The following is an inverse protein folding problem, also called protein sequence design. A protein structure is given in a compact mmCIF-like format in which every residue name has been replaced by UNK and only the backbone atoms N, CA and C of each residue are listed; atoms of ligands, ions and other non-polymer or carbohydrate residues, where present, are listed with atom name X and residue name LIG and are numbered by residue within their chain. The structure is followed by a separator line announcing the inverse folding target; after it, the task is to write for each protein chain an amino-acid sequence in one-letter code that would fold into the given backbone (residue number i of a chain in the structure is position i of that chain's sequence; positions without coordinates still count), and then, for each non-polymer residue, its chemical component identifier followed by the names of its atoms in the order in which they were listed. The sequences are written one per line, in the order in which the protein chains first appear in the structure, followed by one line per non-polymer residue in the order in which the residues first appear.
data_IF_151780494811
#
_entry.id   IF_151780494811
#
_cell.length_a   1.000
_cell.length_b   1.000
_cell.length_c   1.000
_cell.angle_alpha   90.00
_cell.angle_beta   90.00
_cell.angle_gamma   90.00
#
_symmetry.space_group_name_H-M   'P 1'
#
loop_
_entity.id
_entity.type
_entity.pdbx_description
1 polymer ?
#
# COMPACT_ATOMS: atom_id res chain seq x y z
N UNK A 1 -11.15 20.79 -16.04
CA UNK A 1 -9.97 19.64 -16.37
C UNK A 1 -9.39 18.43 -16.17
N UNK A 2 -9.32 18.59 -14.53
CA UNK A 2 -9.00 17.12 -13.88
C UNK A 2 -10.04 16.31 -13.80
N UNK A 3 -11.60 16.93 -13.86
CA UNK A 3 -12.50 15.82 -13.29
C UNK A 3 -12.84 15.38 -14.93
N UNK A 4 -12.17 15.59 -15.61
CA UNK A 4 -12.27 14.86 -17.17
C UNK A 4 -11.27 14.03 -17.41
N UNK A 5 -10.17 13.97 -16.57
CA UNK A 5 -9.45 13.13 -16.76
C UNK A 5 -9.86 12.04 -15.79
N UNK A 6 -9.98 11.93 -14.71
CA UNK A 6 -10.81 11.12 -13.70
C UNK A 6 -11.88 10.14 -14.46
N UNK A 7 -12.67 10.58 -14.73
CA UNK A 7 -13.77 9.91 -15.47
C UNK A 7 -13.29 8.32 -15.55
N UNK A 8 -13.00 7.52 -15.01
CA UNK A 8 -12.79 6.35 -15.23
C UNK A 8 -12.07 5.93 -13.86
N UNK A 9 -10.85 5.11 -13.75
CA UNK A 9 -10.87 4.35 -12.65
C UNK A 9 -10.15 5.31 -11.06
N UNK A 10 -9.15 6.69 -11.58
CA UNK A 10 -9.63 7.83 -10.58
C UNK A 10 -10.54 8.67 -10.17
N UNK A 11 -11.93 8.45 -10.50
CA UNK A 11 -12.69 9.23 -10.31
C UNK A 11 -13.13 9.22 -8.79
N UNK A 12 -13.42 8.16 -8.72
CA UNK A 12 -13.91 7.67 -7.11
C UNK A 12 -12.68 7.58 -5.91
N UNK A 13 -11.28 7.55 -6.30
CA UNK A 13 -10.35 7.94 -5.52
C UNK A 13 -9.60 8.97 -5.62
N UNK A 14 -9.53 10.05 -6.20
CA UNK A 14 -9.68 11.50 -6.37
C UNK A 14 -10.36 12.21 -5.86
N UNK A 15 -11.41 11.89 -5.20
CA UNK A 15 -12.12 12.38 -4.50
C UNK A 15 -12.13 12.45 -2.86
N UNK A 16 -11.38 11.35 -2.77
CA UNK A 16 -11.01 10.96 -1.33
C UNK A 16 -12.18 10.54 -0.56
N UNK A 17 -13.20 10.21 -1.19
CA UNK A 17 -14.29 9.48 -0.49
C UNK A 17 -14.66 8.58 0.52
N UNK A 18 -14.80 8.93 1.83
CA UNK A 18 -15.41 7.59 2.58
C UNK A 18 -16.02 7.00 2.25
N UNK A 19 -15.39 5.68 1.99
CA UNK A 19 -16.49 4.35 1.46
C UNK A 19 -16.58 3.23 2.59
N UNK A 20 -17.69 2.39 3.04
CA UNK A 20 -18.26 1.49 3.66
C UNK A 20 -18.32 0.29 2.98
N UNK A 21 -18.80 -0.67 3.12
CA UNK A 21 -19.06 -1.91 2.63
C UNK A 21 -20.05 -1.79 1.53
N UNK A 22 -21.45 -0.89 1.85
CA UNK A 22 -22.49 -0.92 1.09
C UNK A 22 -22.33 -0.40 0.00
N UNK A 23 -21.42 1.05 0.17
CA UNK A 23 -20.68 1.81 -0.96
C UNK A 23 -20.10 1.08 -1.70
N UNK A 24 -18.73 0.00 -1.42
CA UNK A 24 -18.62 -0.63 -1.95
C UNK A 24 -18.98 -1.42 -3.04
N UNK A 25 -20.34 -2.29 -2.40
CA UNK A 25 -21.31 -3.52 -3.17
C UNK A 25 -22.06 -2.37 -4.06
N UNK A 26 -22.32 -1.31 -3.08
CA UNK A 26 -23.47 -0.21 -4.90
C UNK A 26 -22.01 0.02 -5.94
N UNK A 27 -21.12 -0.16 -6.09
CA UNK A 27 -20.48 0.27 -7.28
C UNK A 27 -20.26 -0.80 -7.87
N UNK A 28 -19.90 -1.89 -6.90
CA UNK A 28 -20.20 -3.28 -8.07
C UNK A 28 -21.20 -3.88 -8.44
N UNK A 29 -22.31 -4.03 -7.89
CA UNK A 29 -23.59 -3.75 -8.81
C UNK A 29 -24.10 -2.95 -9.82
N UNK A 30 -23.97 -1.91 -9.28
CA UNK A 30 -23.79 -0.61 -10.65
C UNK A 30 -23.18 -0.92 -11.82
N UNK A 31 -21.95 -1.84 -11.42
CA UNK A 31 -21.26 -1.93 -12.80
C UNK A 31 -22.18 -2.96 -13.25
N UNK A 32 -22.31 -4.31 -12.32
CA UNK A 32 -23.17 -5.12 -13.28
C UNK A 32 -24.44 -5.12 -13.81
N UNK A 33 -25.07 -4.43 -13.11
CA UNK A 33 -26.54 -3.73 -13.88
C UNK A 33 -26.13 -2.94 -15.67
N UNK A 34 -24.97 -2.06 -15.58
CA UNK A 34 -25.10 -1.79 -16.69
C UNK A 34 -24.01 -2.45 -17.46
N UNK A 35 -24.25 -3.56 -17.19
CA UNK A 35 -23.13 -4.54 -17.84
C UNK A 35 -21.35 -4.25 -18.52
N UNK A 36 -20.73 -3.40 -17.94
CA UNK A 36 -20.04 -2.61 -17.61
C UNK A 36 -19.04 -4.00 -17.30
N UNK A 37 -17.95 -3.98 -17.96
CA UNK A 37 -17.22 -5.24 -17.32
C UNK A 37 -15.88 -4.82 -16.08
N UNK A 38 -16.39 -5.66 -15.41
CA UNK A 38 -15.45 -5.28 -13.41
C UNK A 38 -14.92 -6.54 -13.12
N UNK A 39 -13.27 -6.37 -13.39
CA UNK A 39 -12.11 -7.43 -13.27
C UNK A 39 -11.82 -7.25 -11.36
N UNK A 40 -11.25 -6.17 -11.80
CA UNK A 40 -10.18 -5.91 -10.47
C UNK A 40 -11.21 -4.80 -9.60
N UNK A 41 -11.13 -4.92 -8.29
CA UNK A 41 -11.86 -3.59 -7.43
C UNK A 41 -10.51 -3.45 -6.84
N UNK A 42 -9.97 -2.10 -6.87
CA UNK A 42 -9.22 -1.57 -6.34
C UNK A 42 -9.95 -0.71 -4.59
N UNK A 43 -9.18 -0.92 -3.63
CA UNK A 43 -9.38 -0.24 -2.36
C UNK A 43 -8.79 0.56 -2.23
N UNK A 44 -8.53 1.99 -2.13
CA UNK A 44 -7.63 3.05 -2.05
C UNK A 44 -7.59 3.45 0.11
N UNK A 45 -6.85 4.16 0.12
CA UNK A 45 -6.29 4.51 1.49
C UNK A 45 -7.22 4.04 2.55
N UNK A 46 -8.39 4.62 2.44
CA UNK A 46 -9.61 4.53 3.37
C UNK A 46 -10.12 2.98 3.52
N UNK A 47 -9.37 2.20 3.28
CA UNK A 47 -9.64 0.69 3.66
C UNK A 47 -9.42 0.57 5.03
N UNK A 48 -7.98 1.43 5.52
CA UNK A 48 -7.55 1.63 6.45
C UNK A 48 -8.26 2.77 7.70
N UNK A 49 -8.16 2.71 8.75
CA UNK A 49 -8.96 4.01 9.63
C UNK A 49 -8.07 5.21 9.53
N UNK A 50 -8.48 5.70 9.22
CA UNK A 50 -8.39 7.49 8.87
C UNK A 50 -7.45 8.03 10.01
N UNK A 51 -6.09 8.56 9.47
CA UNK A 51 -4.47 8.62 10.15
C UNK A 51 -3.95 7.87 10.99
N UNK A 52 -4.64 6.23 10.56
CA UNK A 52 -4.17 5.47 11.44
C UNK A 52 -3.21 4.81 9.83
N UNK A 53 -2.38 5.19 9.08
CA UNK A 53 -2.12 4.67 7.42
C UNK A 53 -1.18 3.94 7.90
N UNK A 54 -1.12 2.63 6.77
CA UNK A 54 -0.51 1.89 6.87
C UNK A 54 0.12 1.45 8.47
N UNK A 55 -1.76 1.59 8.80
CA UNK A 55 -2.14 -0.24 9.96
C UNK A 55 -2.03 -1.62 9.71
N UNK A 56 -2.05 -1.93 8.48
CA UNK A 56 -2.30 -2.86 7.38
C UNK A 56 -3.93 -4.04 8.40
N UNK A 57 -4.62 -2.97 8.79
CA UNK A 57 -5.45 -3.98 9.28
C UNK A 57 -6.64 -2.60 8.31
N UNK A 58 -8.09 -2.97 8.57
CA UNK A 58 -9.17 -2.27 7.97
C UNK A 58 -9.92 -2.44 8.77
N UNK A 59 -10.41 -1.31 8.47
CA UNK A 59 -11.27 -0.36 9.17
C UNK A 59 -12.65 -0.92 9.46
N UNK A 60 -12.80 -1.67 10.93
CA UNK A 60 -14.07 -1.89 11.16
C UNK A 60 -15.09 -1.34 11.29
N UNK A 61 -15.30 -0.27 11.80
CA UNK A 61 -16.50 0.56 11.44
C UNK A 61 -16.72 1.05 9.98
N UNK A 62 -16.37 1.14 9.11
CA UNK A 62 -16.14 0.97 7.97
C UNK A 62 -16.66 -0.37 7.25
N UNK A 63 -15.82 -1.55 7.65
CA UNK A 63 -15.75 -2.98 7.31
C UNK A 63 -15.95 -3.51 8.52
N UNK A 64 -17.26 -3.96 8.17
CA UNK A 64 -17.82 -4.55 10.13
C UNK A 64 -17.56 -6.35 9.72
N UNK A 65 -17.22 -6.52 8.26
CA UNK A 65 -17.70 -8.02 8.39
C UNK A 65 -17.24 -8.18 6.69
N UNK A 66 -15.39 -7.68 6.68
CA UNK A 66 -14.85 -7.65 4.84
C UNK A 66 -14.67 -8.84 4.99
N UNK A 67 -14.52 -10.06 5.68
CA UNK A 67 -13.89 -11.08 5.57
C UNK A 67 -15.05 -11.70 4.55
N UNK A 68 -16.20 -11.62 4.97
CA UNK A 68 -17.62 -11.92 4.04
C UNK A 68 -17.77 -10.98 2.66
N UNK A 69 -17.30 -10.11 3.03
CA UNK A 69 -17.75 -8.97 2.03
C UNK A 69 -16.49 -9.60 0.68
N UNK A 70 -15.53 -9.64 1.07
CA UNK A 70 -14.19 -9.98 0.22
C UNK A 70 -14.59 -11.73 -0.55
N UNK A 71 -15.33 -12.21 0.07
CA UNK A 71 -15.60 -13.96 -0.46
C UNK A 71 -17.19 -13.13 -1.33
N UNK A 72 -18.04 -12.25 -1.85
CA UNK A 72 -19.20 -12.06 -2.15
C UNK A 72 -18.68 -11.48 -3.26
N UNK A 73 -17.24 -10.55 -2.98
CA UNK A 73 -16.51 -9.88 -4.43
C UNK A 73 -15.85 -10.90 -5.73
N UNK A 74 -14.94 -12.13 -4.68
CA UNK A 74 -14.43 -12.87 -5.40
C UNK A 74 -15.03 -14.20 -6.27
N UNK A 75 -16.47 -14.38 -5.19
CA UNK A 75 -16.48 -15.89 -5.83
C UNK A 75 -18.26 -15.50 -6.36
N UNK A 76 -19.18 -14.66 -6.12
CA UNK A 76 -20.25 -14.33 -6.79
C UNK A 76 -20.17 -13.33 -8.20
N UNK A 77 -19.12 -12.06 -7.56
CA UNK A 77 -18.57 -10.89 -8.54
C UNK A 77 -17.71 -11.37 -9.46
N UNK A 78 -16.74 -12.91 -9.21
CA UNK A 78 -15.47 -12.77 -9.92
C UNK A 78 -14.64 -11.81 -9.98
N UNK A 79 -14.14 -10.87 -8.71
CA UNK A 79 -13.13 -9.91 -8.71
C UNK A 79 -11.91 -10.87 -8.31
N UNK A 80 -10.99 -9.92 -8.93
CA UNK A 80 -9.60 -9.35 -7.78
C UNK A 80 -10.04 -8.60 -6.92
N UNK A 81 -9.28 -8.55 -5.46
CA UNK A 81 -8.78 -7.56 -4.93
C UNK A 81 -7.74 -6.81 -4.68
N UNK A 82 -7.42 -5.55 -5.02
CA UNK A 82 -6.53 -4.63 -4.79
C UNK A 82 -6.36 -3.67 -3.71
N UNK A 83 -5.71 -4.10 -2.66
CA UNK A 83 -5.54 -2.96 -1.86
C UNK A 83 -4.54 -1.65 -1.78
N UNK A 84 -4.54 -0.57 -1.34
CA UNK A 84 -3.70 0.26 -1.81
C UNK A 84 -2.71 0.02 -0.39
N UNK A 85 -1.14 0.59 -0.28
CA UNK A 85 -0.46 0.33 0.65
C UNK A 85 0.48 1.64 0.39
N UNK A 86 1.02 1.45 1.83
CA UNK A 86 1.95 2.87 1.14
C UNK A 86 3.50 2.47 2.57
N UNK A 87 4.95 3.51 2.21
CA UNK A 87 5.86 3.07 3.04
C UNK A 87 5.58 3.95 4.19
N UNK A 88 4.63 4.79 4.35
CA UNK A 88 4.98 5.89 5.14
C UNK A 88 3.43 5.95 6.08
N UNK A 89 4.56 5.15 8.11
CA UNK A 89 3.62 4.71 8.48
C UNK A 89 3.20 6.30 9.55
N UNK A 90 1.91 6.12 9.33
CA UNK A 90 1.33 7.74 10.20
C UNK A 90 1.54 7.34 11.60
N UNK A 91 1.72 8.40 12.29
CA UNK A 91 2.25 8.68 14.17
C UNK A 91 1.23 8.22 14.53
N UNK A 92 0.14 8.05 14.40
CA UNK A 92 -1.22 7.75 15.20
C UNK A 92 -1.34 5.84 14.77
N UNK A 93 -1.14 5.12 13.54
CA UNK A 93 -1.01 3.85 13.49
C UNK A 93 0.01 3.30 14.76
N UNK A 94 -0.95 1.92 15.31
CA UNK A 94 -0.15 1.27 16.37
C UNK A 94 1.44 0.72 15.50
N UNK A 95 1.57 0.51 14.47
CA UNK A 95 2.98 0.28 13.95
C UNK A 95 3.76 1.47 13.30
N UNK A 96 3.58 2.62 14.29
CA UNK A 96 4.58 3.74 14.29
C UNK A 96 5.34 3.34 14.93
N UNK A 97 4.61 3.20 16.86
CA UNK A 97 5.63 2.58 17.85
C UNK A 97 6.53 1.74 17.76
N UNK A 98 5.87 0.48 17.46
CA UNK A 98 6.35 -0.71 16.98
C UNK A 98 7.54 -0.71 16.14
N UNK A 99 7.47 0.02 14.63
CA UNK A 99 8.48 0.20 14.10
C UNK A 99 9.74 1.04 14.19
N UNK A 100 9.32 2.30 15.30
CA UNK A 100 10.56 2.91 16.08
C UNK A 100 11.01 2.13 16.77
N UNK A 101 10.44 1.76 17.91
CA UNK A 101 11.24 0.60 18.99
C UNK A 101 11.78 -0.39 18.17
N UNK A 102 11.82 -1.06 16.92
CA UNK A 102 12.46 -2.05 16.34
C UNK A 102 13.89 -1.23 15.99
N UNK A 103 13.35 -0.28 15.77
CA UNK A 103 14.85 0.76 14.54
C UNK A 103 14.71 0.65 13.42
N UNK A 104 13.11 0.10 13.05
CA UNK A 104 12.45 -0.28 11.30
C UNK A 104 12.53 1.20 10.67
N UNK A 105 12.25 2.28 10.75
CA UNK A 105 12.32 3.74 10.43
C UNK A 105 13.72 4.29 9.67
N UNK A 106 13.47 4.85 9.00
CA UNK A 106 14.64 5.75 8.71
C UNK A 106 14.97 6.91 9.85
N UNK A 107 16.59 7.15 10.09
CA UNK A 107 16.72 8.11 10.84
C UNK A 107 17.46 9.05 10.67
N UNK A 108 17.23 10.35 11.24
CA UNK A 108 18.45 11.71 11.11
C UNK A 108 19.70 11.23 12.10
N UNK A 109 20.10 11.80 11.20
CA UNK A 109 21.90 11.75 11.73
C UNK A 109 22.02 11.42 13.68
N UNK A 110 21.35 11.95 13.98
CA UNK A 110 21.40 12.37 15.57
C UNK A 110 20.66 11.05 16.00
N UNK A 111 19.88 10.78 15.34
CA UNK A 111 19.39 9.42 15.59
C UNK A 111 17.86 9.45 16.00
N UNK A 112 17.26 10.23 15.61
CA UNK A 112 15.74 10.56 16.03
C UNK A 112 15.05 9.69 14.54
N UNK A 113 13.67 9.32 14.82
CA UNK A 113 13.20 8.74 13.68
C UNK A 113 13.15 10.19 12.84
N UNK A 114 12.83 10.02 11.12
CA UNK A 114 12.59 11.12 10.20
C UNK A 114 11.16 11.02 10.01
N UNK A 115 10.95 12.00 9.72
CA UNK A 115 9.37 12.50 9.92
C UNK A 115 9.06 13.31 9.10
N UNK A 116 8.00 12.72 8.27
CA UNK A 116 7.68 12.95 6.65
C UNK A 116 6.12 13.90 6.87
N UNK A 117 6.28 15.06 6.33
CA UNK A 117 5.08 16.35 6.98
C UNK A 117 4.16 16.73 5.49
N UNK A 118 4.58 16.06 4.06
CA UNK A 118 3.94 16.69 2.74
C UNK A 118 2.95 16.26 2.37
N UNK A 119 2.54 14.64 3.02
CA UNK A 119 0.97 14.34 3.13
C UNK A 119 0.22 13.94 4.14
N UNK A 120 0.92 13.59 5.21
CA UNK A 120 0.10 13.30 6.47
C UNK A 120 1.47 13.65 7.42
N UNK A 121 1.06 14.91 7.97
CA UNK A 121 2.10 15.13 9.34
C UNK A 121 2.55 14.18 10.27
N UNK A 122 3.98 13.88 10.53
CA UNK A 122 4.67 13.37 11.12
C UNK A 122 4.85 11.88 10.91
N UNK A 123 4.86 11.41 9.65
CA UNK A 123 5.14 9.69 9.21
C UNK A 123 6.00 9.86 8.92
N UNK A 124 6.38 8.59 9.89
CA UNK A 124 8.03 7.32 9.72
C UNK A 124 7.99 6.63 8.54
N UNK A 125 8.92 6.21 7.53
CA UNK A 125 9.42 6.15 6.18
C UNK A 125 10.12 4.63 6.79
N UNK A 126 9.30 3.39 6.49
CA UNK A 126 10.21 2.25 6.59
C UNK A 126 11.74 2.24 5.63
N UNK A 127 12.63 1.47 6.33
CA UNK A 127 13.90 1.46 6.07
C UNK A 127 14.18 0.34 5.38
N UNK A 128 14.09 0.03 4.23
CA UNK A 128 14.54 -1.42 3.60
C UNK A 128 15.63 -2.02 3.08
N UNK A 129 16.61 -1.21 3.58
CA UNK A 129 17.44 -1.65 3.60
C UNK A 129 17.79 -2.20 4.84
N UNK A 130 17.19 -2.14 6.26
CA UNK A 130 17.10 -2.99 7.51
C UNK A 130 16.21 -4.15 6.66
N UNK A 131 17.10 -5.51 7.63
CA UNK A 131 16.32 -6.91 6.88
C UNK A 131 15.23 -7.18 7.93
N UNK A 132 15.79 -6.91 9.05
CA UNK A 132 14.42 -7.11 9.62
C UNK A 132 13.32 -6.43 9.59
N UNK A 133 13.64 -4.84 9.06
CA UNK A 133 12.30 -4.27 8.72
C UNK A 133 11.64 -4.63 7.48
N UNK A 134 12.28 -5.63 6.60
CA UNK A 134 11.99 -6.19 5.25
C UNK A 134 11.16 -6.97 5.52
N UNK A 135 11.56 -8.07 6.06
CA UNK A 135 10.63 -8.86 6.59
C UNK A 135 9.48 -9.01 7.42
N UNK A 136 9.69 -7.50 8.91
CA UNK A 136 8.48 -7.22 9.56
C UNK A 136 7.28 -6.70 8.28
N UNK A 137 7.78 -6.01 7.33
CA UNK A 137 6.70 -5.63 6.18
C UNK A 137 5.78 -6.43 5.49
N UNK A 138 6.50 -7.52 5.09
CA UNK A 138 6.30 -8.48 4.38
C UNK A 138 5.25 -9.41 4.97
N UNK A 139 5.77 -9.73 6.56
CA UNK A 139 4.78 -10.42 7.44
C UNK A 139 2.85 -9.56 7.23
N UNK A 140 2.94 -8.10 7.18
CA UNK A 140 1.57 -7.59 7.57
C UNK A 140 1.17 -7.68 5.93
N UNK A 141 1.87 -7.68 4.93
CA UNK A 141 0.90 -7.90 3.39
C UNK A 141 0.70 -9.59 3.67
N UNK A 142 1.25 -10.63 3.91
CA UNK A 142 0.91 -12.08 3.85
C UNK A 142 -0.41 -11.94 4.73
N UNK A 143 -0.61 -10.97 5.89
CA UNK A 143 -1.82 -11.71 6.83
C UNK A 143 -2.88 -10.93 5.93
N UNK A 144 -3.04 -9.51 4.97
CA UNK A 144 -3.79 -9.29 4.21
C UNK A 144 -3.75 -10.48 2.54
N UNK A 145 -3.30 -10.89 2.14
CA UNK A 145 -3.04 -11.85 1.40
C UNK A 145 -3.87 -13.23 1.72
N UNK A 146 -3.82 -13.74 2.96
CA UNK A 146 -4.49 -14.87 4.06
C UNK A 146 -5.85 -14.24 4.03
N UNK A 147 -6.59 -12.79 4.39
CA UNK A 147 -7.72 -12.22 4.03
C UNK A 147 -8.20 -12.46 2.85
N UNK A 148 -7.79 -12.92 1.80
CA UNK A 148 -7.93 -12.86 0.89
C UNK A 148 -7.80 -11.39 -0.64
N UNK A 149 -6.93 -10.88 0.01
CA UNK A 149 -6.20 -9.95 -1.12
C UNK A 149 -6.02 -10.57 -1.92
N UNK A 150 -5.73 -9.98 -3.36
CA UNK A 150 -4.69 -10.36 -4.32
C UNK A 150 -3.74 -10.30 -4.78
N UNK A 151 -3.43 -8.48 -4.52
CA UNK A 151 -2.47 -7.61 -5.30
C UNK A 151 -2.61 -6.16 -4.43
N UNK A 152 -1.27 -5.56 -4.51
CA UNK A 152 -1.12 -4.38 -4.02
C UNK A 152 -0.92 -3.10 -4.77
N UNK A 153 -1.91 -2.19 -4.80
CA UNK A 153 -0.72 -0.86 -5.13
C UNK A 153 0.23 -0.07 -4.03
N UNK A 154 1.16 -0.39 -4.57
CA UNK A 154 2.49 0.27 -4.17
C UNK A 154 2.37 1.65 -4.14
N UNK A 155 1.91 2.35 -3.66
CA UNK A 155 1.83 3.96 -3.74
C UNK A 155 2.51 5.13 -3.36
N UNK A 156 3.40 6.30 -3.56
CA UNK A 156 4.16 7.00 -2.82
C UNK A 156 6.11 5.85 -3.25
N UNK A 157 7.05 6.13 -2.90
CA UNK A 157 8.20 5.27 -3.02
C UNK A 157 9.29 6.66 -3.58
N UNK A 158 8.68 7.75 -4.19
CA UNK A 158 9.47 8.85 -4.70
C UNK A 158 9.85 9.72 -3.33
N UNK A 159 10.38 10.75 -3.43
CA UNK A 159 10.32 12.00 -2.36
C UNK A 159 11.58 11.59 -1.25
N UNK A 160 11.99 10.68 -1.16
CA UNK A 160 12.71 10.23 0.05
C UNK A 160 13.91 10.51 0.41
N UNK A 161 13.94 11.16 1.78
CA UNK A 161 14.65 12.39 1.96
C UNK A 161 16.26 12.06 1.83
N UNK A 162 16.75 12.80 1.80
CA UNK A 162 18.45 13.16 1.76
C UNK A 162 19.18 12.80 2.89
N UNK A 163 18.26 13.76 3.82
CA UNK A 163 19.30 13.93 4.90
C UNK A 163 18.85 13.02 6.22
N UNK A 164 18.83 11.55 5.83
CA UNK A 164 18.47 10.67 6.33
C UNK A 164 19.89 9.49 6.83
N UNK A 165 19.67 8.68 7.99
CA UNK A 165 21.03 7.73 7.78
C UNK A 165 19.99 6.15 7.68
N UNK A 166 20.81 5.50 6.46
CA UNK A 166 20.14 4.02 5.95
C UNK A 166 20.69 3.14 7.17
N UNK A 167 19.98 2.00 7.38
CA UNK A 167 20.52 0.96 8.70
C UNK A 167 21.81 0.03 7.59
N UNK A 168 21.87 -0.41 6.68
CA UNK A 168 23.22 -0.41 5.82
C UNK A 168 24.41 0.26 5.80
N UNK A 169 24.18 1.46 5.95
CA UNK A 169 25.13 2.85 5.73
C UNK A 169 25.32 3.43 4.12
N UNK A 170 24.21 3.07 3.51
CA UNK A 170 23.80 3.62 2.13
C UNK A 170 23.97 4.74 1.34
N UNK A 171 24.50 5.04 0.85
CA UNK A 171 24.51 6.73 0.34
C UNK A 171 22.93 7.24 -0.20
N UNK A 172 22.21 8.12 0.72
CA UNK A 172 21.43 8.64 1.03
C UNK A 172 20.92 9.27 -0.70
N UNK A 173 21.60 9.91 -1.22
CA UNK A 173 21.58 10.44 -2.48
C UNK A 173 21.04 9.71 -3.51
N UNK A 174 21.75 8.45 -3.12
CA UNK A 174 22.09 7.48 -4.55
C UNK A 174 20.34 6.62 -4.01
N UNK A 175 19.90 6.67 -2.98
CA UNK A 175 18.43 6.22 -1.84
C UNK A 175 17.78 6.80 -2.49
N UNK A 176 17.39 8.00 -2.74
CA UNK A 176 16.85 8.72 -3.30
C UNK A 176 15.70 8.46 -4.06
N UNK A 177 16.27 7.60 -5.26
CA UNK A 177 15.23 7.18 -6.38
C UNK A 177 15.41 5.46 -6.56
N UNK A 178 16.16 4.97 -6.00
CA UNK A 178 17.02 3.74 -5.69
C UNK A 178 15.54 3.04 -4.66
N UNK A 179 15.20 3.71 -3.49
CA UNK A 179 14.51 2.98 -2.54
C UNK A 179 12.81 2.94 -3.51
N UNK A 180 12.48 3.37 -4.40
CA UNK A 180 11.39 2.65 -5.22
C UNK A 180 11.55 1.39 -5.13
N UNK A 181 12.83 1.06 -5.88
CA UNK A 181 12.79 -0.41 -6.64
C UNK A 181 13.45 -1.14 -5.11
N UNK A 182 13.65 -0.76 -4.27
CA UNK A 182 13.73 -1.71 -2.91
C UNK A 182 12.02 -1.97 -2.62
N UNK A 183 11.42 -1.07 -2.38
CA UNK A 183 10.05 -1.00 -1.92
C UNK A 183 9.11 -1.94 -2.79
N UNK A 184 9.08 -1.66 -4.24
CA UNK A 184 8.57 -2.39 -5.08
C UNK A 184 9.38 -4.13 -4.85
N UNK A 185 10.30 -4.11 -4.51
CA UNK A 185 10.72 -5.60 -5.07
C UNK A 185 10.18 -6.29 -3.60
N UNK A 186 10.35 -5.57 -2.39
CA UNK A 186 9.86 -6.21 -1.34
C UNK A 186 8.46 -6.68 -1.29
N UNK A 187 7.38 -6.08 -2.09
CA UNK A 187 6.02 -6.00 -1.87
C UNK A 187 6.03 -7.63 -3.26
N UNK A 188 6.63 -7.33 -4.51
CA UNK A 188 6.95 -8.43 -5.40
C UNK A 188 7.37 -9.41 -4.86
N UNK A 189 8.46 -9.94 -4.25
CA UNK A 189 8.51 -11.12 -3.29
C UNK A 189 7.42 -11.82 -2.52
N UNK A 190 6.69 -11.16 -1.84
CA UNK A 190 5.58 -11.47 -0.92
C UNK A 190 5.09 -12.06 -2.21
N UNK A 191 4.32 -11.39 -3.15
CA UNK A 191 3.29 -11.79 -3.96
C UNK A 191 3.50 -12.89 -4.79
N UNK A 192 5.17 -13.57 -5.24
CA UNK A 192 5.67 -14.04 -6.30
C UNK A 192 5.51 -15.50 -5.40
N UNK A 193 5.70 -15.28 -3.71
CA UNK A 193 5.83 -16.23 -2.68
C UNK A 193 4.46 -16.81 -2.92
N UNK A 194 3.59 -15.94 -2.61
CA UNK A 194 2.31 -16.36 -2.32
C UNK A 194 1.45 -16.70 -3.14
N UNK A 195 1.53 -15.75 -4.86
CA UNK A 195 0.62 -16.42 -5.65
C UNK A 195 1.66 -17.36 -7.00
N UNK A 196 2.22 -17.65 -6.63
CA UNK A 196 3.30 -18.55 -7.67
C UNK A 196 3.92 -17.26 -8.93
N UNK A 197 5.05 -17.85 -9.26
CA UNK A 197 5.87 -17.44 -10.95
C UNK A 197 4.78 -17.42 -11.72
N UNK A 198 5.00 -15.86 -12.30
CA UNK A 198 3.52 -15.35 -13.44
C UNK A 198 2.75 -15.60 -12.83
N UNK A 199 2.23 -15.51 -11.73
CA UNK A 199 0.64 -15.15 -11.30
C UNK A 199 0.64 -13.60 -10.33
N UNK A 200 1.77 -13.28 -9.64
CA UNK A 200 2.01 -11.83 -8.87
C UNK A 200 1.53 -10.96 -9.70
N UNK A 201 0.71 -9.95 -9.04
CA UNK A 201 0.72 -8.57 -10.42
C UNK A 201 0.75 -7.69 -8.98
N UNK A 202 1.72 -6.48 -9.53
CA UNK A 202 1.55 -5.09 -8.53
C UNK A 202 1.69 -4.13 -9.27
N UNK A 203 0.35 -3.08 -8.58
CA UNK A 203 0.10 -1.69 -9.22
C UNK A 203 1.21 -0.79 -9.09
N UNK A 204 1.94 -0.47 -9.36
CA UNK A 204 2.92 0.84 -8.55
C UNK A 204 3.18 2.02 -9.36
N UNK A 205 3.10 2.92 -8.66
CA UNK A 205 2.99 4.48 -8.51
C UNK A 205 4.17 4.66 -9.12
N UNK A 206 5.23 4.19 -8.65
CA UNK A 206 6.58 4.74 -8.80
C UNK A 206 7.63 3.68 -9.07
N UNK A 207 8.05 3.72 -10.00
CA UNK A 207 9.63 3.12 -10.59
C UNK A 207 10.79 3.57 -10.95
N UNK A 208 11.73 2.88 -10.67
CA UNK A 208 13.58 3.53 -11.28
C UNK A 208 13.84 2.13 -12.16
N UNK A 209 15.10 2.70 -11.99
CA UNK A 209 16.06 1.67 -13.20
C UNK A 209 16.01 0.20 -12.30
N UNK A 210 15.84 -0.72 -13.12
CA UNK A 210 15.53 -2.11 -12.73
C UNK A 210 14.56 -2.42 -12.23
N UNK A 211 13.50 -2.02 -11.98
CA UNK A 211 11.78 -2.36 -11.91
C UNK A 211 10.94 -2.86 -12.68
N UNK A 212 11.69 -2.89 -14.02
CA UNK A 212 11.11 -3.41 -14.95
C UNK A 212 11.43 -5.10 -14.93
N UNK A 213 12.31 -5.38 -13.99
CA UNK A 213 12.28 -6.75 -13.63
C UNK A 213 11.11 -7.69 -13.18
N UNK A 214 10.03 -6.77 -12.49
CA UNK A 214 8.68 -6.89 -12.10
C UNK A 214 8.10 -6.60 -12.65
N UNK A 215 6.58 -7.30 -12.81
CA UNK A 215 5.45 -7.47 -14.11
C UNK A 215 4.95 -5.99 -12.84
N UNK A 216 4.74 -5.30 -13.65
CA UNK A 216 4.20 -3.90 -12.82
C UNK A 216 3.97 -2.85 -13.52
#
# INVERSE_FOLDING_TARGET
RDLVRSRGLGDVYKRQTKYDEETVMGFVNGMKERHIPLHVFHFDCYWMKENEWCNFDWDRAMFPDIEHQLQVMKHENNLKICVWINTYIGQKSPLFKEAKELGYLLKKPNGDVWQWDLWQAGMGIVDFTNPGAWKWYQSKLRHLLDQGVDCFKTDFGERIPTDVVYYDGSDPLRMHNYYTYLYNKCVWEVLEEYKGKNEACLFARSATVGGQKFPV
#
